data_IF_333673673801
#
_entry.id   IF_333673673801
#
_cell.length_a   1.000
_cell.length_b   1.000
_cell.length_c   1.000
_cell.angle_alpha   90.00
_cell.angle_beta   90.00
_cell.angle_gamma   90.00
#
_symmetry.space_group_name_H-M   'P 1'
#
loop_
_entity.id
_entity.type
_entity.pdbx_description
1 polymer ?
#
# COMPACT_ATOMS: atom_id res chain seq x y z
N UNK A 1 -10.99 -7.14 13.13
CA UNK A 1 -10.79 -7.37 12.15
C UNK A 1 -11.89 -8.75 11.47
N UNK A 2 -13.30 -8.04 11.37
CA UNK A 2 -14.20 -9.48 11.40
C UNK A 2 -13.38 -10.76 10.37
N UNK A 3 -13.78 -11.94 10.87
CA UNK A 3 -13.56 -13.09 10.27
C UNK A 3 -13.39 -13.35 8.89
N UNK A 4 -14.95 -12.83 8.75
CA UNK A 4 -15.76 -12.77 7.06
C UNK A 4 -15.28 -12.68 6.38
N UNK A 5 -14.35 -11.43 7.10
CA UNK A 5 -13.64 -11.00 5.64
C UNK A 5 -12.06 -10.95 5.19
N UNK A 6 -11.54 -11.79 6.33
CA UNK A 6 -10.32 -12.08 6.27
C UNK A 6 -9.94 -12.58 4.31
N UNK A 7 -10.71 -13.58 4.13
CA UNK A 7 -10.90 -14.65 3.01
C UNK A 7 -10.69 -13.70 1.15
N UNK A 8 -11.61 -12.52 1.49
CA UNK A 8 -12.02 -11.68 0.60
C UNK A 8 -10.84 -10.87 0.09
N UNK A 9 -10.67 -10.36 1.85
CA UNK A 9 -9.36 -9.17 1.65
C UNK A 9 -7.87 -10.15 1.13
N UNK A 10 -7.54 -11.35 1.48
CA UNK A 10 -6.66 -11.90 0.93
C UNK A 10 -6.60 -11.94 -0.48
N UNK A 11 -7.41 -12.07 -1.32
CA UNK A 11 -7.83 -12.44 -2.46
C UNK A 11 -7.39 -11.62 -3.12
N UNK A 12 -8.74 -10.45 -3.08
CA UNK A 12 -8.20 -9.28 -3.07
C UNK A 12 -6.67 -8.57 -3.71
N UNK A 13 -5.96 -8.60 -2.22
CA UNK A 13 -4.12 -8.49 -2.04
C UNK A 13 -3.47 -9.57 -3.16
N UNK A 14 -3.91 -10.72 -3.48
CA UNK A 14 -3.56 -11.43 -4.59
C UNK A 14 -4.02 -11.32 -6.03
N UNK A 15 -5.09 -10.76 -6.43
CA UNK A 15 -5.58 -10.15 -7.39
C UNK A 15 -4.97 -8.87 -7.69
N UNK A 16 -4.30 -7.76 -6.89
CA UNK A 16 -3.82 -6.62 -7.06
C UNK A 16 -2.22 -6.90 -7.80
N UNK A 17 -1.42 -7.85 -7.03
CA UNK A 17 -0.11 -8.32 -6.85
C UNK A 17 0.32 -8.31 -8.84
N UNK A 18 -0.84 -9.29 -9.26
CA UNK A 18 -1.09 -10.24 -10.09
C UNK A 18 -1.52 -9.57 -11.49
N UNK A 19 -1.56 -8.21 -11.52
CA UNK A 19 -2.05 -7.14 -12.53
C UNK A 19 -0.86 -6.78 -13.45
N UNK A 20 -1.11 -6.34 -14.36
CA UNK A 20 0.40 -5.68 -15.17
C UNK A 20 0.22 -4.09 -14.87
N UNK A 21 -0.29 -3.90 -14.16
CA UNK A 21 -0.34 -2.22 -14.07
C UNK A 21 -1.65 -2.10 -12.86
N UNK A 22 -0.63 -1.39 -11.77
CA UNK A 22 -1.42 -0.40 -10.27
C UNK A 22 -1.19 0.72 -10.12
N UNK A 23 -1.80 1.52 -9.53
CA UNK A 23 -1.89 2.84 -8.97
C UNK A 23 -1.59 2.34 -7.48
N UNK A 24 -0.46 3.33 -6.61
CA UNK A 24 -0.04 3.17 -5.63
C UNK A 24 -0.25 4.53 -4.81
N UNK A 25 -1.09 4.60 -3.80
CA UNK A 25 -1.44 5.95 -3.30
C UNK A 25 -1.38 6.00 -1.57
N UNK A 26 -0.50 7.12 -1.43
CA UNK A 26 -0.89 7.62 0.12
C UNK A 26 -1.30 8.72 0.43
N UNK A 27 -2.37 8.68 1.42
CA UNK A 27 -3.11 9.67 2.03
C UNK A 27 -2.54 9.88 3.47
N UNK A 28 -2.01 10.97 4.15
CA UNK A 28 -1.77 10.74 5.49
C UNK A 28 -2.83 11.52 6.42
N UNK A 29 -2.98 11.62 7.94
CA UNK A 29 -3.58 12.18 8.89
C UNK A 29 -3.40 12.01 10.24
N UNK A 30 -4.05 12.81 11.13
CA UNK A 30 -3.13 12.53 12.74
C UNK A 30 -4.83 11.92 13.54
N UNK A 31 -4.57 10.96 14.08
CA UNK A 31 -5.31 10.36 14.48
C UNK A 31 -4.98 9.86 16.46
N UNK A 32 -5.90 10.22 16.87
CA UNK A 32 -5.92 9.94 18.31
C UNK A 32 -5.24 10.51 19.23
N UNK A 33 -5.01 10.23 20.30
CA UNK A 33 -3.99 10.80 21.28
C UNK A 33 -3.63 9.74 22.18
N UNK A 34 -1.78 9.50 21.76
CA UNK A 34 -1.42 8.92 23.06
C UNK A 34 -0.39 9.87 23.69
N UNK A 35 -0.15 9.51 24.68
CA UNK A 35 0.94 10.66 25.98
C UNK A 35 0.95 11.95 25.28
N UNK A 36 -0.10 12.29 25.68
CA UNK A 36 -0.07 13.66 24.67
C UNK A 36 -0.11 14.38 23.47
N UNK A 37 0.04 13.30 22.78
CA UNK A 37 0.98 13.87 21.09
C UNK A 37 -0.39 12.85 20.31
N UNK A 38 -0.55 13.61 19.19
CA UNK A 38 -1.14 12.82 18.27
C UNK A 38 -0.31 11.93 17.55
N UNK A 39 -0.71 10.86 16.66
CA UNK A 39 -0.22 9.31 16.25
C UNK A 39 -0.90 9.53 14.72
N UNK A 40 0.28 9.35 13.80
CA UNK A 40 0.50 9.32 12.40
C UNK A 40 -0.64 8.33 12.06
N UNK A 41 -1.38 8.52 11.01
CA UNK A 41 -1.88 7.18 9.97
C UNK A 41 -1.79 7.63 8.81
N UNK A 42 -1.69 6.46 7.97
CA UNK A 42 -2.06 6.26 6.48
C UNK A 42 -2.88 5.52 6.06
N UNK A 43 -3.24 5.94 5.24
CA UNK A 43 -4.38 5.49 4.34
C UNK A 43 -3.58 5.21 2.97
N UNK A 44 -3.09 3.98 2.78
CA UNK A 44 -2.54 3.25 1.54
C UNK A 44 -3.89 2.44 0.73
N UNK A 45 -3.83 3.40 -0.58
CA UNK A 45 -4.39 2.59 -2.06
C UNK A 45 -3.72 2.12 -3.24
N UNK A 46 -3.78 0.68 -3.25
CA UNK A 46 -3.24 -0.18 -4.56
C UNK A 46 -4.54 -0.55 -5.42
N UNK A 47 -4.63 0.26 -6.31
CA UNK A 47 -6.30 0.05 -7.42
C UNK A 47 -5.30 -0.22 -8.55
N UNK A 48 -5.97 -1.07 -9.18
CA UNK A 48 -6.13 -1.73 -10.74
C UNK A 48 -7.24 -1.28 -11.38
N UNK A 49 -7.70 -2.50 -12.45
CA UNK A 49 -8.74 -2.22 -13.34
C UNK A 49 -9.89 -2.14 -12.75
N UNK A 50 -10.03 -3.57 -11.86
CA UNK A 50 -11.11 -4.61 -11.36
C UNK A 50 -11.03 -4.63 -10.19
N UNK A 51 -10.25 -4.34 -9.08
CA UNK A 51 -9.59 -4.50 -7.52
C UNK A 51 -9.13 -3.35 -7.50
N UNK A 52 -9.39 -2.95 -6.27
CA UNK A 52 -9.24 -1.98 -5.03
C UNK A 52 -8.91 -2.41 -3.71
N UNK A 53 -7.87 -2.06 -3.59
CA UNK A 53 -7.26 -2.62 -1.98
C UNK A 53 -6.84 -1.41 -1.44
N UNK A 54 -7.67 -1.20 0.32
CA UNK A 54 -7.32 -0.15 0.69
C UNK A 54 -6.49 -1.03 2.23
N UNK A 55 -5.32 0.02 2.63
CA UNK A 55 -4.76 -0.47 4.22
C UNK A 55 -4.40 0.81 4.91
N UNK A 56 -5.18 0.57 6.74
CA UNK A 56 -4.64 1.49 7.16
C UNK A 56 -3.57 1.50 7.57
N UNK A 57 -1.98 2.05 7.95
CA UNK A 57 -0.90 2.20 8.41
C UNK A 57 -0.55 3.04 9.59
N UNK A 58 0.14 2.79 10.49
CA UNK A 58 1.12 3.58 11.42
C UNK A 58 2.34 3.83 10.91
N UNK A 59 2.89 3.55 10.07
CA UNK A 59 4.00 3.91 8.96
C UNK A 59 4.01 4.18 8.00
N UNK A 60 4.61 4.73 7.18
CA UNK A 60 4.36 4.71 5.24
C UNK A 60 6.19 4.38 4.86
N UNK A 61 6.12 4.52 3.03
CA UNK A 61 7.12 3.94 2.59
C UNK A 61 6.85 3.00 2.02
N UNK A 62 8.01 2.50 1.41
CA UNK A 62 8.29 1.28 0.45
C UNK A 62 8.11 0.14 1.51
N UNK A 63 8.31 -0.05 2.77
CA UNK A 63 8.13 -1.23 3.69
C UNK A 63 6.16 -1.35 3.37
N UNK A 64 5.38 -0.59 2.72
CA UNK A 64 4.30 -1.00 3.39
C UNK A 64 3.66 -0.79 1.84
N UNK A 65 4.24 -0.25 0.76
CA UNK A 65 4.45 -0.57 -0.59
C UNK A 65 4.59 -2.17 -0.86
N UNK A 66 5.64 -2.62 -0.12
CA UNK A 66 6.14 -4.01 -0.54
C UNK A 66 5.06 -4.82 0.41
N UNK A 67 4.47 -4.76 1.70
CA UNK A 67 3.53 -5.47 2.00
C UNK A 67 2.00 -5.26 1.22
N UNK A 68 1.64 -4.73 0.37
CA UNK A 68 0.52 -4.70 -0.43
C UNK A 68 1.04 -5.38 -1.48
N UNK A 69 2.24 -4.67 -2.35
CA UNK A 69 2.48 -5.19 -4.14
C UNK A 69 2.67 -6.28 -4.04
N UNK A 70 3.74 -7.05 -3.17
CA UNK A 70 4.60 -7.93 -2.88
C UNK A 70 5.81 -8.01 -3.24
N UNK A 71 6.95 -8.18 -2.86
CA UNK A 71 8.73 -7.71 -3.19
C UNK A 71 8.70 -7.78 -4.88
N UNK A 72 8.56 -8.43 -5.54
CA UNK A 72 8.58 -8.58 -6.91
C UNK A 72 7.43 -7.88 -8.05
N UNK A 73 6.50 -6.80 -7.66
CA UNK A 73 5.59 -6.44 -8.25
C UNK A 73 6.38 -6.24 -9.69
N UNK A 74 6.17 -7.14 -10.77
CA UNK A 74 6.42 -7.10 -12.18
C UNK A 74 5.90 -6.40 -13.09
N UNK A 75 4.99 -5.57 -12.97
CA UNK A 75 3.76 -5.07 -13.53
C UNK A 75 4.51 -3.25 -13.45
N UNK A 76 3.54 -2.32 -14.49
CA UNK A 76 3.75 -0.90 -14.41
C UNK A 76 3.00 -0.46 -12.87
N UNK A 77 4.21 0.51 -12.20
CA UNK A 77 3.37 0.99 -11.32
C UNK A 77 3.27 2.75 -11.40
N UNK A 78 2.29 3.17 -11.29
CA UNK A 78 2.02 4.63 -11.49
C UNK A 78 1.98 4.97 -9.86
N UNK A 79 2.76 5.85 -9.02
CA UNK A 79 3.39 6.38 -7.69
C UNK A 79 4.18 7.47 -7.31
N UNK A 80 3.49 8.12 -6.46
CA UNK A 80 5.13 9.43 -5.96
C UNK A 80 6.31 8.54 -5.36
N UNK A 81 6.94 9.39 -6.36
CA UNK A 81 8.46 8.91 -5.89
C UNK A 81 9.08 8.31 -4.51
N UNK A 82 8.57 9.00 -3.50
CA UNK A 82 8.80 8.91 -2.01
C UNK A 82 8.15 7.43 -1.46
N UNK A 83 6.93 7.17 -2.14
CA UNK A 83 6.15 6.15 -1.44
C UNK A 83 6.92 4.64 -2.16
N UNK A 84 8.06 4.31 -2.71
CA UNK A 84 8.75 3.36 -3.53
C UNK A 84 10.45 4.22 -3.20
N UNK A 85 10.25 4.98 -2.83
CA UNK A 85 12.13 5.40 -2.58
C UNK A 85 13.24 4.66 -2.18
N UNK A 86 12.69 3.65 -1.24
CA UNK A 86 13.59 2.58 -1.47
C UNK A 86 14.12 1.47 -2.83
N UNK A 87 13.09 0.95 -3.18
CA UNK A 87 12.81 0.29 -4.46
C UNK A 87 13.98 1.17 -5.78
N UNK A 88 14.00 2.18 -5.80
CA UNK A 88 15.00 3.56 -6.39
C UNK A 88 16.42 2.80 -7.02
N UNK A 89 16.72 1.80 -6.00
CA UNK A 89 18.43 0.85 -6.12
C UNK A 89 18.29 0.34 -7.58
N UNK A 90 17.06 -0.13 -8.24
CA UNK A 90 16.71 -1.37 -8.98
C UNK A 90 16.50 -0.44 -10.08
N UNK A 91 15.89 0.91 -10.22
CA UNK A 91 15.56 1.64 -11.23
C UNK A 91 16.54 2.64 -12.33
N UNK A 92 17.38 2.82 -11.23
CA UNK A 92 18.69 3.78 -12.05
C UNK A 92 19.18 3.03 -13.34
N UNK A 93 18.51 3.24 -14.50
CA UNK A 93 19.44 2.82 -15.98
C UNK A 93 20.66 3.54 -15.59
#
# INVERSE_FOLDING_TARGET
MSEALSAPVAQAEGDVREQDSANLEETGWYEGKANGRHRRAWLWLAATALVAVFRISSSHGSEVAKALLGEDFAGFLTTDPKAVASWSESWRL
#
